data_IF_088988283157
#
_entry.id   IF_088988283157
#
_cell.length_a   1.000
_cell.length_b   1.000
_cell.length_c   1.000
_cell.angle_alpha   90.00
_cell.angle_beta   90.00
_cell.angle_gamma   90.00
#
_symmetry.space_group_name_H-M   'P 1'
#
loop_
_entity.id
_entity.type
_entity.pdbx_description
1 polymer ?
#
# COMPACT_ATOMS: atom_id res chain seq x y z
N UNK A 1 -13.93 55.67 -74.65
CA UNK A 1 -12.78 55.45 -73.75
C UNK A 1 -13.43 54.67 -72.57
N UNK A 2 -13.13 53.11 -72.24
CA UNK A 2 -13.78 52.15 -71.36
C UNK A 2 -12.92 52.12 -70.68
N UNK A 3 -13.81 52.28 -69.44
CA UNK A 3 -13.03 52.01 -67.94
C UNK A 3 -13.29 50.25 -67.34
N UNK A 4 -12.53 49.57 -67.44
CA UNK A 4 -12.71 48.35 -67.27
C UNK A 4 -12.45 48.22 -65.29
N UNK A 5 -13.71 47.59 -64.95
CA UNK A 5 -13.92 47.13 -63.58
C UNK A 5 -13.68 45.63 -62.96
N UNK A 6 -12.48 45.85 -62.58
CA UNK A 6 -11.59 45.18 -61.61
C UNK A 6 -12.69 44.39 -60.52
N UNK A 7 -12.80 43.02 -60.69
CA UNK A 7 -14.25 42.25 -59.69
C UNK A 7 -12.52 41.37 -58.65
N UNK A 8 -12.99 41.61 -57.24
CA UNK A 8 -11.91 41.04 -56.35
C UNK A 8 -12.36 39.70 -56.16
N UNK A 9 -11.78 39.09 -56.21
CA UNK A 9 -12.38 37.69 -55.47
C UNK A 9 -12.55 37.61 -54.50
N UNK A 10 -13.76 37.17 -53.45
CA UNK A 10 -13.93 36.81 -52.09
C UNK A 10 -13.22 35.30 -51.67
N UNK A 11 -12.24 35.74 -50.76
CA UNK A 11 -11.81 34.35 -50.60
C UNK A 11 -13.19 33.91 -49.43
N UNK A 12 -13.31 32.69 -49.70
CA UNK A 12 -14.43 31.81 -48.09
C UNK A 12 -13.01 30.99 -47.68
N UNK A 13 -13.53 31.70 -46.33
CA UNK A 13 -12.66 30.83 -45.20
C UNK A 13 -13.29 29.73 -44.55
N UNK A 14 -13.32 28.71 -44.97
CA UNK A 14 -13.91 27.37 -44.94
C UNK A 14 -13.52 27.17 -43.31
N UNK A 15 -14.59 27.13 -42.45
CA UNK A 15 -13.94 26.92 -40.78
C UNK A 15 -13.78 25.78 -40.61
N UNK A 16 -13.09 24.94 -40.76
CA UNK A 16 -12.97 23.60 -40.49
C UNK A 16 -13.65 23.17 -38.79
N UNK A 17 -14.81 23.17 -38.44
CA UNK A 17 -15.21 22.87 -36.98
C UNK A 17 -14.42 21.76 -36.36
N UNK A 18 -13.36 21.28 -35.77
CA UNK A 18 -12.68 19.89 -35.46
C UNK A 18 -13.75 19.73 -34.04
N UNK A 19 -14.59 18.83 -34.35
CA UNK A 19 -15.41 18.20 -33.70
C UNK A 19 -14.27 17.29 -32.58
N UNK A 20 -13.69 17.50 -31.72
CA UNK A 20 -13.26 16.69 -30.44
C UNK A 20 -13.84 15.65 -30.34
N UNK A 21 -14.02 14.82 -30.62
CA UNK A 21 -14.84 13.48 -29.89
C UNK A 21 -13.93 13.28 -28.92
N UNK A 22 -14.67 13.04 -27.60
CA UNK A 22 -14.78 13.44 -26.24
C UNK A 22 -14.60 11.53 -26.50
N UNK A 23 -13.35 11.27 -26.17
CA UNK A 23 -13.39 9.59 -26.18
C UNK A 23 -13.56 9.03 -24.91
N UNK A 24 -14.58 7.58 -24.54
CA UNK A 24 -15.20 7.50 -23.74
C UNK A 24 -13.81 6.85 -22.38
N UNK A 25 -14.15 7.33 -21.51
CA UNK A 25 -12.95 6.27 -20.54
C UNK A 25 -12.52 5.25 -20.49
N UNK A 26 -11.54 5.16 -20.89
CA UNK A 26 -11.09 3.20 -20.77
C UNK A 26 -11.91 2.60 -19.52
N UNK A 27 -12.92 1.79 -20.53
CA UNK A 27 -13.25 0.91 -18.99
C UNK A 27 -11.83 0.38 -17.54
N UNK A 28 -12.46 0.78 -16.57
CA UNK A 28 -11.75 0.31 -15.43
C UNK A 28 -11.49 -1.23 -15.18
N UNK A 29 -10.90 -2.22 -15.40
CA UNK A 29 -11.52 -3.45 -15.63
C UNK A 29 -11.83 -3.94 -14.32
N UNK A 30 -12.89 -4.20 -14.52
CA UNK A 30 -13.59 -4.87 -13.12
C UNK A 30 -12.89 -6.24 -12.51
N UNK A 31 -12.91 -5.90 -10.96
CA UNK A 31 -12.00 -7.12 -10.01
C UNK A 31 -12.80 -8.45 -10.64
N UNK A 32 -12.05 -9.53 -10.66
CA UNK A 32 -12.17 -10.83 -11.33
C UNK A 32 -13.55 -11.48 -10.27
N UNK A 33 -14.70 -12.30 -10.83
CA UNK A 33 -15.74 -12.46 -10.09
C UNK A 33 -15.24 -12.84 -8.54
N UNK A 34 -14.38 -13.76 -8.21
CA UNK A 34 -13.94 -14.50 -7.19
C UNK A 34 -12.72 -13.64 -6.39
N UNK A 35 -12.80 -12.55 -6.80
CA UNK A 35 -12.33 -11.31 -5.25
C UNK A 35 -13.29 -11.05 -4.18
N UNK A 36 -12.76 -11.34 -3.22
CA UNK A 36 -13.67 -11.09 -2.00
C UNK A 36 -13.10 -9.42 -1.72
N UNK A 37 -14.73 -8.95 -1.55
CA UNK A 37 -14.66 -7.23 -1.07
C UNK A 37 -13.81 -6.98 0.02
N UNK A 38 -13.21 -5.73 0.28
CA UNK A 38 -12.39 -5.45 1.25
C UNK A 38 -13.31 -5.34 2.60
N UNK A 39 -15.04 -5.50 2.50
CA UNK A 39 -16.28 -5.08 3.51
C UNK A 39 -16.11 -6.90 3.74
N UNK A 40 -15.57 -7.62 4.01
CA UNK A 40 -15.77 -9.40 3.97
C UNK A 40 -14.48 -8.98 5.22
N UNK A 41 -13.49 -8.85 5.15
CA UNK A 41 -12.30 -8.87 6.06
C UNK A 41 -12.55 -8.61 7.24
N UNK A 42 -12.39 -9.41 8.48
CA UNK A 42 -12.23 -8.90 9.83
C UNK A 42 -11.48 -7.56 9.85
N UNK A 43 -12.23 -6.87 10.66
CA UNK A 43 -11.09 -5.21 11.02
C UNK A 43 -10.89 -5.68 12.34
N UNK A 44 -10.07 -4.97 12.74
CA UNK A 44 -9.70 -4.75 13.80
C UNK A 44 -8.74 -3.38 13.81
N UNK A 45 -8.39 -2.97 15.50
CA UNK A 45 -7.61 -1.44 15.55
C UNK A 45 -6.41 -1.95 15.73
N UNK A 46 -4.68 -1.44 14.79
CA UNK A 46 -3.56 -1.18 15.62
C UNK A 46 -3.20 -0.30 15.69
N UNK A 47 -2.16 -0.58 16.54
CA UNK A 47 -1.59 0.69 16.99
C UNK A 47 0.07 0.98 16.30
N UNK A 48 0.82 1.39 15.54
CA UNK A 48 2.54 1.96 15.70
C UNK A 48 2.89 2.56 16.51
N UNK A 49 3.81 2.50 17.65
CA UNK A 49 4.10 3.32 18.42
C UNK A 49 5.67 3.43 18.69
N UNK A 50 5.99 4.87 18.10
CA UNK A 50 7.21 5.05 17.49
C UNK A 50 8.16 5.74 18.31
N UNK A 51 9.05 5.59 18.70
CA UNK A 51 10.13 5.32 19.43
C UNK A 51 10.37 6.68 19.61
N UNK A 52 10.80 7.42 18.50
CA UNK A 52 11.36 8.63 18.06
C UNK A 52 10.55 9.77 18.54
N UNK A 53 9.35 9.52 18.56
CA UNK A 53 8.41 10.49 18.69
C UNK A 53 7.43 10.15 19.97
N UNK A 54 7.54 9.12 21.09
CA UNK A 54 6.89 8.59 21.84
C UNK A 54 4.92 8.71 21.59
N UNK A 55 5.19 8.34 19.98
CA UNK A 55 3.61 8.78 19.69
C UNK A 55 2.96 7.53 19.33
N UNK A 56 1.56 7.70 19.09
CA UNK A 56 0.82 5.82 18.93
C UNK A 56 0.10 6.65 17.95
N UNK A 57 0.87 6.25 16.22
CA UNK A 57 -0.32 5.93 15.21
C UNK A 57 -1.29 5.08 15.03
N UNK A 58 -2.63 4.99 15.19
CA UNK A 58 -3.87 4.47 14.89
C UNK A 58 -3.88 4.14 13.51
N UNK A 59 -4.67 3.00 13.05
CA UNK A 59 -4.93 2.24 12.04
C UNK A 59 -6.19 1.64 12.35
N UNK A 60 -6.76 1.50 10.91
CA UNK A 60 -8.14 0.65 10.77
C UNK A 60 -7.97 0.00 9.93
N UNK A 61 -7.51 -1.68 10.70
CA UNK A 61 -6.94 -2.50 9.79
C UNK A 61 -7.75 -3.83 9.44
N UNK A 62 -8.17 -4.41 7.89
CA UNK A 62 -8.11 -5.28 7.54
C UNK A 62 -7.68 -6.66 7.68
N UNK A 63 -8.02 -7.90 8.37
CA UNK A 63 -7.27 -8.93 8.83
C UNK A 63 -7.41 -9.80 7.94
N UNK A 64 -6.53 -10.27 7.36
CA UNK A 64 -5.94 -11.95 6.31
C UNK A 64 -5.42 -12.61 7.02
N UNK A 65 -6.19 -13.89 7.57
CA UNK A 65 -5.56 -14.96 8.32
C UNK A 65 -5.82 -16.31 7.27
N UNK A 66 -6.34 -16.48 6.44
CA UNK A 66 -6.59 -17.32 5.98
C UNK A 66 -5.78 -17.68 4.36
N UNK A 67 -5.48 -19.03 4.05
CA UNK A 67 -4.75 -18.91 3.13
C UNK A 67 -4.95 -17.93 1.59
N UNK A 68 -6.14 -18.09 1.49
CA UNK A 68 -6.81 -17.88 0.12
C UNK A 68 -7.23 -15.85 0.77
N UNK A 69 -7.07 -15.65 1.83
CA UNK A 69 -7.53 -14.08 1.94
C UNK A 69 -5.89 -13.46 2.46
N UNK A 70 -4.77 -14.14 2.44
CA UNK A 70 -3.20 -13.72 2.37
C UNK A 70 -2.59 -13.76 0.70
N UNK A 71 -3.12 -14.74 0.05
CA UNK A 71 -3.22 -14.93 -1.10
C UNK A 71 -3.77 -13.69 -2.15
N UNK A 72 -4.87 -13.06 -1.87
CA UNK A 72 -5.22 -11.65 -2.17
C UNK A 72 -5.07 -10.83 -1.74
N UNK A 73 -4.47 -10.41 -0.79
CA UNK A 73 -4.04 -9.30 0.40
C UNK A 73 -5.27 -7.84 -0.19
N UNK A 74 -4.72 -6.79 -0.92
CA UNK A 74 -5.31 -5.89 -1.46
C UNK A 74 -4.85 -5.72 -3.25
N UNK A 75 -4.97 -7.06 -3.60
CA UNK A 75 -5.08 -7.03 -5.09
C UNK A 75 -6.46 -6.59 -5.68
N UNK A 76 -6.27 -5.71 -6.75
CA UNK A 76 -7.77 -5.26 -7.12
C UNK A 76 -8.35 -3.44 -6.36
N UNK A 77 -7.32 -3.29 -4.98
CA UNK A 77 -7.98 -2.44 -4.37
C UNK A 77 -7.44 -1.14 -5.23
N UNK A 78 -8.52 0.22 -5.24
CA UNK A 78 -7.96 1.14 -5.98
C UNK A 78 -7.69 2.47 -5.23
N UNK A 79 -6.92 3.58 -5.40
CA UNK A 79 -6.29 4.42 -4.24
C UNK A 79 -7.84 4.96 -3.65
N UNK A 80 -8.47 5.11 -4.20
CA UNK A 80 -9.42 5.93 -3.30
C UNK A 80 -10.05 4.92 -2.21
N UNK A 81 -10.29 3.48 -2.72
CA UNK A 81 -10.50 2.80 -1.55
C UNK A 81 -9.55 2.50 -0.14
N UNK A 82 -8.77 2.90 -0.55
CA UNK A 82 -8.22 2.98 0.94
C UNK A 82 -7.40 4.20 1.44
N UNK A 83 -7.85 4.92 2.70
CA UNK A 83 -7.69 5.76 3.13
C UNK A 83 -6.05 6.11 4.17
N UNK A 84 -6.10 6.56 4.39
CA UNK A 84 -4.09 6.64 5.06
C UNK A 84 -4.17 6.34 6.61
N UNK A 85 -5.25 6.30 6.97
CA UNK A 85 -5.37 5.57 8.21
C UNK A 85 -6.32 3.86 8.50
N UNK A 86 -5.80 3.59 7.04
CA UNK A 86 -6.05 2.36 7.34
C UNK A 86 -5.07 1.54 6.71
N UNK A 87 -4.87 0.16 6.68
CA UNK A 87 -4.31 -1.05 6.97
C UNK A 87 -4.70 -2.10 6.42
N UNK A 88 -4.02 -3.50 5.71
CA UNK A 88 -4.65 -4.86 6.14
C UNK A 88 -2.98 -5.34 6.77
N UNK A 89 -3.65 -6.27 7.31
CA UNK A 89 -2.60 -7.38 8.44
C UNK A 89 -2.89 -8.60 7.76
N UNK A 90 -1.76 -9.16 7.84
CA UNK A 90 -1.47 -10.41 7.36
C UNK A 90 -0.86 -11.06 8.64
N UNK A 91 -1.84 -12.43 9.35
CA UNK A 91 -1.21 -13.07 10.49
C UNK A 91 -0.69 -13.83 9.97
N UNK A 92 0.46 -14.74 10.83
CA UNK A 92 0.87 -15.91 10.68
C UNK A 92 1.36 -16.24 12.03
N UNK A 93 1.18 -17.53 12.23
CA UNK A 93 1.61 -18.32 13.34
C UNK A 93 1.76 -20.06 12.67
N UNK A 94 2.77 -20.51 13.19
CA UNK A 94 3.63 -19.73 14.34
C UNK A 94 4.58 -18.89 13.42
N UNK A 95 5.26 -18.31 14.10
CA UNK A 95 6.36 -17.41 13.25
C UNK A 95 7.24 -17.84 12.21
N UNK A 96 7.43 -17.34 10.70
CA UNK A 96 7.90 -17.86 9.78
C UNK A 96 8.63 -16.92 8.62
N UNK A 97 9.35 -17.16 7.93
CA UNK A 97 9.60 -16.68 6.67
C UNK A 97 8.36 -16.16 5.92
N UNK A 98 8.54 -14.96 5.60
CA UNK A 98 7.43 -14.34 5.07
C UNK A 98 7.95 -13.90 3.11
N UNK A 99 7.29 -13.79 1.90
CA UNK A 99 7.77 -13.51 0.94
C UNK A 99 5.99 -12.53 0.37
N UNK A 100 6.48 -11.49 0.34
CA UNK A 100 5.39 -10.30 -0.55
C UNK A 100 5.24 -10.56 -2.04
N UNK A 101 4.94 -10.03 -2.51
CA UNK A 101 4.94 -9.68 -3.74
C UNK A 101 3.55 -8.44 -3.90
N UNK A 102 3.24 -7.54 -4.93
CA UNK A 102 2.77 -6.72 -5.31
C UNK A 102 1.75 -6.87 -7.04
N UNK A 103 1.73 -8.27 -7.09
CA UNK A 103 0.98 -9.08 -7.82
C UNK A 103 -0.37 -8.14 -7.90
N UNK A 104 -1.14 -7.52 -9.15
CA UNK A 104 -2.54 -7.30 -9.17
C UNK A 104 -2.55 -6.18 -8.53
N UNK A 105 -1.89 -5.26 -7.18
CA UNK A 105 -2.31 -4.60 -6.10
C UNK A 105 -2.10 -3.77 -7.49
N UNK A 106 -3.09 -2.86 -7.06
CA UNK A 106 -2.72 -1.14 -7.65
C UNK A 106 -2.32 0.07 -7.03
N UNK A 107 -2.11 0.28 -6.10
CA UNK A 107 -1.62 0.70 -5.18
C UNK A 107 -0.20 0.73 -4.80
N UNK A 108 0.26 1.78 -4.41
CA UNK A 108 2.12 1.60 -4.43
C UNK A 108 1.55 1.55 -2.30
N UNK A 109 2.37 0.51 -1.95
CA UNK A 109 2.32 -0.02 -0.43
C UNK A 109 3.63 0.26 0.51
N UNK A 110 3.40 0.75 1.50
CA UNK A 110 4.75 0.17 2.11
C UNK A 110 4.17 -0.74 3.33
N UNK A 111 5.68 -1.89 3.65
CA UNK A 111 5.31 -2.94 4.16
C UNK A 111 6.36 -3.19 5.30
N UNK A 112 5.46 -3.36 6.69
CA UNK A 112 6.15 -3.30 7.71
C UNK A 112 6.15 -4.80 8.04
N UNK A 113 7.20 -5.89 8.28
CA UNK A 113 7.39 -7.02 8.61
C UNK A 113 8.02 -7.10 9.68
N UNK A 114 6.63 -7.82 11.17
CA UNK A 114 6.92 -7.52 12.48
C UNK A 114 7.31 -9.07 13.20
N UNK A 115 7.91 -9.06 14.09
CA UNK A 115 8.69 -10.03 14.64
C UNK A 115 7.29 -10.55 15.84
N UNK A 116 7.25 -11.58 16.38
CA UNK A 116 6.92 -12.05 18.03
C UNK A 116 6.82 -11.19 18.71
N UNK A 117 7.70 -10.24 18.89
CA UNK A 117 7.84 -9.20 20.31
C UNK A 117 6.70 -8.26 19.87
N UNK A 118 6.57 -8.05 19.04
CA UNK A 118 5.88 -6.55 18.12
C UNK A 118 6.87 -5.86 17.31
N UNK A 119 8.16 -5.90 17.12
CA UNK A 119 9.20 -5.31 16.73
C UNK A 119 9.25 -5.18 14.98
N UNK A 120 9.07 -3.94 14.80
CA UNK A 120 9.45 -3.82 13.24
C UNK A 120 10.65 -4.22 12.97
N UNK A 121 10.99 -4.95 12.22
CA UNK A 121 12.62 -6.19 11.56
C UNK A 121 12.79 -5.68 10.68
N UNK A 122 12.02 -5.65 9.40
CA UNK A 122 11.99 -4.99 8.19
C UNK A 122 11.20 -3.97 7.65
N UNK A 123 11.31 -3.21 6.67
CA UNK A 123 10.48 -2.11 6.03
C UNK A 123 10.73 -2.07 4.29
N UNK A 124 9.68 -2.35 4.03
CA UNK A 124 9.58 -1.80 2.36
C UNK A 124 8.98 -0.69 2.27
N UNK A 125 9.64 0.45 1.65
CA UNK A 125 8.86 1.45 1.43
C UNK A 125 7.95 1.61 0.16
N UNK A 126 7.34 2.20 -0.66
CA UNK A 126 6.76 2.23 -1.36
C UNK A 126 6.64 1.10 -2.70
N UNK A 127 6.55 0.04 -2.24
CA UNK A 127 6.49 -0.76 -3.46
C UNK A 127 5.64 -0.80 -4.26
N UNK A 128 6.40 -1.28 -5.17
CA UNK A 128 5.84 -1.05 -6.98
C UNK A 128 4.49 -1.34 -7.20
N UNK A 129 3.55 -0.60 -7.58
CA UNK A 129 2.51 -1.51 -7.94
C UNK A 129 2.67 -2.93 -9.56
N UNK A 130 2.01 -3.45 -9.14
CA UNK A 130 1.69 -4.83 -10.15
C UNK A 130 3.41 -5.04 -10.27
N UNK A 131 4.13 -5.06 -9.21
CA UNK A 131 5.65 -6.07 -9.27
C UNK A 131 5.76 -7.32 -9.40
N UNK A 132 6.26 -8.28 -9.44
CA UNK A 132 6.13 -9.48 -9.49
C UNK A 132 7.59 -9.70 -8.90
N UNK A 133 8.22 -8.66 -8.27
CA UNK A 133 9.27 -8.99 -7.44
C UNK A 133 9.13 -9.49 -6.20
N UNK A 134 10.11 -10.47 -5.44
CA UNK A 134 9.92 -10.93 -3.98
C UNK A 134 10.05 -10.05 -3.20
N UNK A 135 9.78 -9.51 -2.27
CA UNK A 135 9.91 -8.83 -0.97
C UNK A 135 10.20 -9.47 0.24
N UNK A 136 10.58 -9.90 0.82
CA UNK A 136 11.44 -10.41 1.97
C UNK A 136 11.40 -10.57 3.33
N UNK A 137 10.75 -11.05 4.28
CA UNK A 137 11.18 -10.45 6.16
C UNK A 137 12.21 -11.00 6.55
N UNK A 138 13.65 -11.72 5.55
CA UNK A 138 15.05 -11.67 6.50
C UNK A 138 14.95 -12.44 7.18
N UNK A 139 14.17 -12.41 8.51
CA UNK A 139 13.79 -13.08 9.82
C UNK A 139 12.43 -13.81 9.74
N UNK A 140 12.06 -14.35 10.53
CA UNK A 140 10.51 -14.93 10.84
C UNK A 140 9.94 -14.05 11.39
N UNK A 141 8.80 -13.60 10.55
CA UNK A 141 7.89 -12.80 11.54
C UNK A 141 6.03 -13.37 12.07
N UNK A 142 5.26 -12.62 12.78
CA UNK A 142 4.16 -13.45 13.00
C UNK A 142 3.23 -11.71 12.73
N UNK A 143 3.44 -10.98 11.76
CA UNK A 143 2.83 -10.14 10.90
C UNK A 143 3.43 -9.72 9.92
N UNK A 144 2.96 -9.19 9.13
CA UNK A 144 2.90 -7.81 8.29
C UNK A 144 1.78 -6.90 8.11
N UNK A 145 2.29 -5.93 8.25
CA UNK A 145 1.35 -4.51 8.18
C UNK A 145 1.70 -3.62 6.54
N UNK A 146 0.45 -3.74 5.74
CA UNK A 146 0.69 -3.24 4.64
C UNK A 146 -0.01 -1.98 4.79
N UNK A 147 0.28 -0.62 4.52
CA UNK A 147 0.28 0.61 4.95
C UNK A 147 -0.04 1.89 3.34
N UNK A 148 -0.85 2.58 2.90
CA UNK A 148 -0.74 3.09 1.94
C UNK A 148 1.06 4.28 1.75
N UNK A 149 1.47 3.58 0.33
CA UNK A 149 2.70 4.23 0.46
C UNK A 149 2.87 5.33 0.61
N UNK A 150 4.41 5.62 1.51
CA UNK A 150 4.33 7.00 1.99
C UNK A 150 4.19 7.18 3.14
N UNK A 151 3.57 6.47 3.92
CA UNK A 151 2.97 6.50 4.99
C UNK A 151 4.30 6.14 6.54
N UNK A 152 5.10 5.31 5.79
CA UNK A 152 5.77 5.19 6.71
C UNK A 152 6.93 6.78 6.73
N UNK A 153 7.39 7.16 5.87
CA UNK A 153 8.10 8.36 5.54
C UNK A 153 7.28 9.45 6.56
N UNK A 154 6.22 9.69 6.21
CA UNK A 154 4.88 10.54 6.15
C UNK A 154 5.11 10.63 8.46
N UNK A 155 4.45 9.62 8.29
CA UNK A 155 4.85 9.25 10.15
C UNK A 155 5.67 9.09 10.74
N UNK A 156 6.75 8.75 10.35
CA UNK A 156 8.46 8.46 10.75
C UNK A 156 8.43 7.53 11.61
N UNK A 157 7.62 6.11 10.98
CA UNK A 157 7.90 5.23 11.19
C UNK A 157 9.42 4.45 11.02
N UNK A 158 9.73 4.06 11.90
CA UNK A 158 11.28 3.31 12.00
C UNK A 158 11.46 1.61 12.02
N UNK A 159 12.45 0.99 11.85
CA UNK A 159 13.01 -0.05 12.26
C UNK A 159 13.16 -0.43 13.76
N UNK A 160 12.60 -1.28 14.78
CA UNK A 160 12.59 -1.10 15.96
C UNK A 160 11.10 -0.66 16.79
N UNK A 161 10.62 0.57 15.82
CA UNK A 161 9.07 0.79 16.28
C UNK A 161 8.43 -0.87 16.57
N UNK A 162 7.15 -0.33 17.18
CA UNK A 162 6.65 -1.39 17.57
C UNK A 162 5.01 -1.29 17.27
N UNK A 163 4.47 -2.52 16.88
CA UNK A 163 3.22 -2.08 16.03
C UNK A 163 2.53 -3.70 17.46
N UNK A 164 1.31 -2.49 17.74
CA UNK A 164 0.38 -3.54 18.55
C UNK A 164 -0.98 -3.91 17.90
N UNK A 165 -1.72 -4.51 18.08
CA UNK A 165 -3.18 -5.05 18.06
C UNK A 165 -4.10 -4.73 18.90
N UNK A 166 -4.35 -3.62 18.93
CA UNK A 166 -5.00 -3.07 20.06
C UNK A 166 -6.11 -4.19 20.43
N UNK A 167 -7.53 -4.38 19.76
CA UNK A 167 -8.47 -5.13 20.11
C UNK A 167 -7.98 -6.70 20.42
N UNK A 168 -6.63 -7.66 19.64
CA UNK A 168 -5.98 -8.55 20.12
C UNK A 168 -5.29 -8.82 21.13
N UNK A 169 -5.11 -7.84 22.13
CA UNK A 169 -4.20 -7.44 23.48
C UNK A 169 -2.38 -7.89 23.04
N UNK A 170 -2.50 -7.62 21.69
CA UNK A 170 -0.92 -8.25 21.14
C UNK A 170 0.27 -7.29 20.75
N UNK A 171 1.30 -6.86 21.32
CA UNK A 171 1.92 -8.25 21.84
C UNK A 171 1.65 -8.09 23.46
N UNK A 172 1.88 -9.12 23.92
CA UNK A 172 1.71 -9.34 25.70
C UNK A 172 3.26 -8.89 26.22
N UNK A 173 3.05 -7.92 27.24
CA UNK A 173 4.36 -7.26 27.58
C UNK A 173 5.42 -6.16 27.16
N UNK A 174 6.24 -5.87 27.85
CA UNK A 174 6.51 -4.67 27.62
C UNK A 174 8.06 -4.40 27.17
N UNK A 175 8.49 -5.80 26.72
CA UNK A 175 9.64 -6.22 26.23
C UNK A 175 10.54 -4.87 24.74
N UNK A 176 11.12 -4.16 24.89
CA UNK A 176 11.64 -3.18 23.90
C UNK A 176 12.32 -3.80 23.04
N UNK A 177 12.11 -2.96 22.08
CA UNK A 177 12.63 -3.60 20.47
C UNK A 177 13.97 -3.30 20.43
N UNK A 178 14.57 -4.10 19.80
CA UNK A 178 16.03 -3.60 19.85
C UNK A 178 16.53 -3.18 18.29
N UNK A 179 17.43 -1.59 18.59
CA UNK A 179 17.78 -0.98 17.39
C UNK A 179 18.60 -1.59 16.57
N UNK A 180 18.85 -1.31 15.13
CA UNK A 180 19.49 -2.10 13.81
C UNK A 180 20.63 -2.04 14.78
N UNK A 181 21.35 -1.33 15.22
CA UNK A 181 22.67 -1.32 16.21
C UNK A 181 23.11 -2.65 16.91
N UNK A 182 22.07 -2.97 17.69
CA UNK A 182 22.20 -3.92 18.53
C UNK A 182 21.79 -5.04 17.89
N UNK A 183 21.07 -5.48 16.89
CA UNK A 183 20.54 -6.39 16.02
C UNK A 183 22.50 -7.35 15.48
N UNK A 184 22.96 -6.42 15.26
CA UNK A 184 24.86 -6.50 14.64
C UNK A 184 25.57 -7.34 15.62
N UNK A 185 25.36 -6.89 16.97
CA UNK A 185 26.68 -7.93 17.72
C UNK A 185 26.26 -8.76 18.18
N UNK A 186 25.13 -9.89 17.51
CA UNK A 186 24.32 -10.83 18.67
C UNK A 186 25.29 -11.99 17.42
N UNK A 187 25.39 -11.80 16.40
CA UNK A 187 26.09 -12.76 15.63
C UNK A 187 27.54 -13.13 15.53
N UNK A 188 28.18 -12.41 16.13
CA UNK A 188 30.09 -12.70 16.47
C UNK A 188 29.65 -12.85 18.01
N UNK A 189 29.15 -13.80 18.23
CA UNK A 189 29.51 -14.93 19.65
C UNK A 189 29.18 -16.05 19.60
#
# INVERSE_FOLDING_TARGET
MSISSFGRPACIVAAACLVFAAQPPLARGAAPANVVPLSAFPRERIAVETRASFRRQLFEAWRAESTAARAQGLMFVEDAQMRPDQAMIFVYQPPQHVSMWMKNTLLSLDMLFVDARGCIVTIEERAQPRSLETIESRVPVVLVVELKGGTVAERGIRLGDRVVRIDAGWPRGSGGCATSEQAGRSVDR
#
